data_IF_807484669266
#
_entry.id   IF_807484669266
#
_cell.length_a   1.000
_cell.length_b   1.000
_cell.length_c   1.000
_cell.angle_alpha   90.00
_cell.angle_beta   90.00
_cell.angle_gamma   90.00
#
_symmetry.space_group_name_H-M   'P 1'
#
loop_
_entity.id
_entity.type
_entity.pdbx_description
1 polymer ?
#
# COMPACT_ATOMS: atom_id res chain seq x y z
N UNK A 1 3.52 9.65 -11.51
CA UNK A 1 4.70 8.47 -11.47
C UNK A 1 3.92 7.15 -12.48
N UNK A 2 4.31 6.42 -12.71
CA UNK A 2 3.63 4.74 -13.07
C UNK A 2 4.27 3.76 -11.92
N UNK A 3 3.03 3.03 -11.18
CA UNK A 3 3.74 2.51 -10.50
C UNK A 3 3.17 0.81 -10.14
N UNK A 4 3.94 -0.30 -10.10
CA UNK A 4 3.22 -1.52 -10.53
C UNK A 4 3.20 -2.52 -9.60
N UNK A 5 2.24 -2.78 -9.05
CA UNK A 5 1.57 -3.69 -8.03
C UNK A 5 1.51 -4.74 -8.20
N UNK A 6 2.01 -5.55 -6.96
CA UNK A 6 1.14 -7.64 -7.36
C UNK A 6 -0.06 -7.46 -6.99
N UNK A 7 -0.60 -8.54 -7.36
CA UNK A 7 -2.38 -8.54 -7.50
C UNK A 7 -2.27 -8.74 -5.38
N UNK A 8 -1.53 -9.35 -4.58
CA UNK A 8 -1.35 -9.01 -3.17
C UNK A 8 -1.49 -7.78 -2.78
N UNK A 9 -0.82 -6.98 -3.84
CA UNK A 9 -0.59 -5.39 -2.80
C UNK A 9 -2.12 -4.33 -3.13
N UNK A 10 -2.34 -4.84 -4.69
CA UNK A 10 -3.81 -4.31 -5.27
C UNK A 10 -5.09 -4.74 -3.96
N UNK A 11 -5.05 -6.04 -4.10
CA UNK A 11 -6.40 -6.67 -3.16
C UNK A 11 -6.12 -6.13 -1.70
N UNK A 12 -4.75 -6.19 -1.45
CA UNK A 12 -4.66 -5.85 0.42
C UNK A 12 -5.07 -4.20 0.60
N UNK A 13 -4.76 -3.22 -0.59
CA UNK A 13 -4.90 -1.68 -0.79
C UNK A 13 -6.47 -1.37 -0.84
N UNK A 14 -7.12 -2.68 -2.10
CA UNK A 14 -8.83 -2.36 -1.87
C UNK A 14 -9.30 -2.60 -0.74
N UNK A 15 -8.96 -3.75 -0.02
CA UNK A 15 -9.38 -4.52 1.52
C UNK A 15 -9.65 -3.10 2.32
N UNK A 16 -8.29 -2.31 2.63
CA UNK A 16 -7.57 -1.73 4.17
C UNK A 16 -7.84 -0.53 3.70
N UNK A 17 -7.24 0.17 2.86
CA UNK A 17 -7.05 1.59 2.15
C UNK A 17 -8.53 2.13 1.75
N UNK A 18 -8.94 1.69 0.67
CA UNK A 18 -9.86 1.83 0.34
C UNK A 18 -11.63 2.01 1.26
N UNK A 19 -11.30 1.03 2.41
CA UNK A 19 -12.79 1.15 3.44
C UNK A 19 -12.23 2.41 4.58
N UNK A 20 -10.96 2.52 4.68
CA UNK A 20 -10.56 3.86 5.65
C UNK A 20 -10.15 5.11 5.12
N UNK A 21 -10.62 5.49 4.01
CA UNK A 21 -10.54 6.89 3.14
C UNK A 21 -10.99 6.57 1.78
N UNK A 22 -12.67 7.12 1.57
CA UNK A 22 -12.98 7.35 0.18
C UNK A 22 -12.50 8.39 -0.89
N UNK A 23 -10.95 8.94 -0.32
CA UNK A 23 -10.43 9.84 -0.92
C UNK A 23 -9.07 8.59 -1.95
N UNK A 24 -9.15 7.47 -1.45
CA UNK A 24 -7.85 6.29 -2.35
C UNK A 24 -9.15 5.59 -3.01
N UNK A 25 -9.50 6.41 -4.56
CA UNK A 25 -9.59 5.46 -5.42
C UNK A 25 -8.67 5.25 -6.59
N UNK A 26 -7.86 3.99 -6.46
CA UNK A 26 -7.01 3.73 -6.64
C UNK A 26 -7.75 2.87 -8.28
N UNK A 27 -7.97 3.05 -9.54
CA UNK A 27 -8.03 2.74 -10.88
C UNK A 27 -6.87 2.02 -11.52
N UNK A 28 -7.10 0.67 -10.55
CA UNK A 28 -6.40 -0.60 -11.41
C UNK A 28 -6.58 -0.58 -12.82
N UNK A 29 -5.47 -0.41 -13.54
CA UNK A 29 -5.43 -0.57 -14.88
C UNK A 29 -5.32 -2.17 -15.13
N UNK A 30 -5.92 -2.53 -16.18
CA UNK A 30 -5.79 -3.89 -16.80
C UNK A 30 -4.21 -5.20 -16.73
N UNK A 31 -3.26 -4.09 -16.53
CA UNK A 31 -2.10 -4.35 -16.40
C UNK A 31 -1.06 -4.15 -14.53
N UNK A 32 -1.96 -3.99 -13.42
CA UNK A 32 -1.82 -3.59 -12.47
C UNK A 32 -0.79 -2.48 -11.89
N UNK A 33 -0.81 -1.73 -13.02
CA UNK A 33 -0.37 -0.42 -13.01
C UNK A 33 -1.26 0.68 -12.97
N UNK A 34 -0.83 1.67 -12.17
CA UNK A 34 -1.73 2.66 -11.31
C UNK A 34 -0.50 4.26 -11.85
N UNK A 35 -1.38 4.96 -11.73
CA UNK A 35 -0.61 6.51 -12.23
C UNK A 35 -0.93 7.08 -10.58
N UNK A 36 -0.03 7.43 -9.93
CA UNK A 36 0.01 7.99 -8.61
C UNK A 36 0.99 9.46 -8.95
N UNK A 37 0.53 10.08 -8.34
CA UNK A 37 1.18 11.71 -8.44
C UNK A 37 2.06 11.77 -6.93
N UNK A 38 2.73 12.60 -6.57
CA UNK A 38 3.62 12.63 -5.28
C UNK A 38 2.52 12.75 -4.32
N UNK A 39 1.69 13.71 -4.35
CA UNK A 39 0.72 13.93 -3.15
C UNK A 39 -0.02 12.02 -2.77
N UNK A 40 -0.57 11.61 -3.96
CA UNK A 40 -1.45 10.56 -3.41
C UNK A 40 0.05 9.54 -3.02
N UNK A 41 0.87 9.65 -3.29
CA UNK A 41 2.46 8.34 -3.21
C UNK A 41 2.88 8.99 -1.69
N UNK A 42 2.82 10.22 -1.17
CA UNK A 42 2.94 10.26 0.20
C UNK A 42 1.98 9.97 1.36
N UNK A 43 0.75 10.41 0.88
CA UNK A 43 -0.24 9.93 1.57
C UNK A 43 -0.75 8.11 1.57
N UNK A 44 -0.35 7.33 0.53
CA UNK A 44 -0.07 6.11 0.82
C UNK A 44 0.78 5.45 1.72
N UNK A 45 2.39 5.99 1.71
CA UNK A 45 3.14 6.01 2.08
C UNK A 45 2.84 6.16 3.58
N UNK A 46 2.72 7.35 4.42
CA UNK A 46 2.25 7.53 5.48
C UNK A 46 0.84 6.47 6.26
N UNK A 47 0.18 6.14 5.14
CA UNK A 47 -0.94 5.64 5.64
C UNK A 47 -0.52 4.03 5.95
N UNK A 48 0.06 3.84 4.99
CA UNK A 48 1.24 2.43 5.04
C UNK A 48 1.79 1.91 6.45
N UNK A 49 2.90 3.20 6.14
CA UNK A 49 3.88 2.75 7.30
C UNK A 49 3.05 2.79 9.09
N UNK A 50 1.87 4.10 9.02
CA UNK A 50 1.13 3.53 10.42
C UNK A 50 0.09 2.65 10.67
N UNK A 51 -0.30 1.91 9.15
CA UNK A 51 -0.95 0.27 9.27
C UNK A 51 0.14 -0.84 9.82
N UNK A 52 1.21 -0.55 9.41
CA UNK A 52 2.77 -1.33 9.35
C UNK A 52 2.91 -1.54 10.95
N UNK A 53 2.67 -0.48 11.80
CA UNK A 53 2.77 0.16 12.89
C UNK A 53 1.77 -1.18 13.54
N UNK A 54 0.23 -0.79 13.53
CA UNK A 54 -0.66 -1.96 13.87
C UNK A 54 -0.63 -3.54 13.35
N UNK A 55 -0.51 -3.66 12.70
CA UNK A 55 -0.33 -5.09 11.90
C UNK A 55 0.48 -5.51 11.06
N UNK A 56 1.42 -4.88 10.92
CA UNK A 56 2.71 -5.31 10.34
C UNK A 56 4.09 -5.85 11.15
N UNK A 57 3.84 -6.46 12.26
CA UNK A 57 4.63 -7.19 13.43
C UNK A 57 3.70 -8.04 13.78
N UNK A 58 4.07 -9.40 14.52
CA UNK A 58 3.86 -9.96 15.45
C UNK A 58 4.19 -9.95 17.40
N UNK A 59 3.96 -10.57 18.00
CA UNK A 59 4.58 -10.40 19.62
C UNK A 59 5.92 -10.52 19.99
N UNK A 60 6.70 -11.33 18.49
CA UNK A 60 7.68 -11.34 18.49
C UNK A 60 8.83 -9.89 17.67
N UNK A 61 7.43 -9.23 17.07
CA UNK A 61 8.56 -7.92 16.89
C UNK A 61 8.67 -8.67 14.99
N UNK A 62 8.35 -9.84 14.70
CA UNK A 62 8.71 -10.41 13.51
C UNK A 62 7.62 -9.49 12.41
N UNK A 63 8.31 -9.63 11.05
CA UNK A 63 7.82 -8.75 10.08
C UNK A 63 6.85 -9.89 9.57
N UNK A 64 5.09 -9.77 9.92
CA UNK A 64 4.28 -10.53 9.27
C UNK A 64 3.82 -10.59 7.68
N UNK A 65 2.94 -11.43 7.20
CA UNK A 65 3.36 -11.96 5.44
C UNK A 65 1.95 -10.48 5.18
N UNK A 66 0.90 -9.51 5.94
CA UNK A 66 0.82 -8.03 6.07
C UNK A 66 2.10 -7.04 6.24
N UNK A 67 2.52 -7.24 7.34
CA UNK A 67 3.90 -6.26 7.05
C UNK A 67 4.78 -6.37 5.96
N UNK A 68 5.42 -7.39 5.04
CA UNK A 68 6.05 -7.71 3.96
C UNK A 68 4.92 -6.91 2.69
N UNK A 69 3.78 -7.14 2.89
CA UNK A 69 3.26 -6.45 1.38
C UNK A 69 2.87 -4.69 1.76
N UNK A 70 2.99 -3.99 3.11
CA UNK A 70 3.00 -2.59 3.33
C UNK A 70 4.47 -2.33 3.12
N UNK A 71 5.81 -3.12 3.39
CA UNK A 71 7.09 -2.43 3.15
C UNK A 71 7.37 -2.56 1.76
N UNK A 72 6.30 -3.68 1.02
CA UNK A 72 6.79 -3.61 -0.62
C UNK A 72 5.42 -2.36 -1.32
N UNK A 73 4.58 -1.74 -0.61
CA UNK A 73 4.16 -0.99 -1.55
C UNK A 73 4.75 0.25 -0.77
N UNK A 74 5.45 0.77 0.08
CA UNK A 74 6.20 1.69 0.37
C UNK A 74 7.54 1.77 -0.04
N UNK A 75 8.06 0.78 -0.63
CA UNK A 75 9.18 0.83 -0.86
C UNK A 75 8.92 1.21 -2.64
N UNK A 76 8.04 0.86 -3.02
CA UNK A 76 7.44 1.06 -4.60
C UNK A 76 6.95 2.13 -5.09
N UNK A 77 6.47 3.16 -3.70
CA UNK A 77 6.32 4.29 -3.77
C UNK A 77 7.71 5.43 -4.03
N UNK A 78 8.82 5.15 -3.14
CA UNK A 78 10.09 6.13 -3.16
C UNK A 78 10.61 5.91 -4.31
N UNK A 79 9.90 5.61 -5.64
CA UNK A 79 10.76 5.29 -6.79
C UNK A 79 10.40 6.02 -8.12
#
# INVERSE_FOLDING_TARGET
MIVKFSKKEIDFLNNHLSKESEYFKLIFVENKEVEVDNDLADEIRDWAGEKQQIIGYDENYELTDLGKVLESVIDKLYH
#
